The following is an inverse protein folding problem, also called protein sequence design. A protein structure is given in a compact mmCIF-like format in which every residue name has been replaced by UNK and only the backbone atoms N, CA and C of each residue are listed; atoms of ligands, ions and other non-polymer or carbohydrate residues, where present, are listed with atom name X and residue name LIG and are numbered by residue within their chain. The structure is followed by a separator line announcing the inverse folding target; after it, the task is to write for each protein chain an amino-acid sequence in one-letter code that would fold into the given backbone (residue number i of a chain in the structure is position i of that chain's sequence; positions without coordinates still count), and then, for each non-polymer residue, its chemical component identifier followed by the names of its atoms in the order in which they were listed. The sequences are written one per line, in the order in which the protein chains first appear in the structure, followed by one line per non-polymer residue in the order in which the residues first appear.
data_IF_284352932242
#
_entry.id   IF_284352932242
#
_cell.length_a   1.000
_cell.length_b   1.000
_cell.length_c   1.000
_cell.angle_alpha   90.00
_cell.angle_beta   90.00
_cell.angle_gamma   90.00
#
_symmetry.space_group_name_H-M   'P 1'
#
loop_
_entity.id
_entity.type
_entity.pdbx_description
1 polymer ?
#
# COMPACT_ATOMS: atom_id res chain seq x y z
N UNK A 1 -26.67 -23.11 11.26
CA UNK A 1 -26.74 -21.71 10.16
C UNK A 1 -25.27 -20.80 10.22
N UNK A 2 -24.66 -21.19 11.52
CA UNK A 2 -23.16 -20.64 11.96
C UNK A 2 -22.25 -20.78 10.85
N UNK A 3 -22.37 -22.32 10.93
CA UNK A 3 -21.50 -23.00 10.05
C UNK A 3 -21.11 -22.50 8.55
N UNK A 4 -22.58 -22.56 7.98
CA UNK A 4 -22.70 -21.63 6.65
C UNK A 4 -22.24 -20.78 6.58
N UNK A 5 -22.50 -19.76 7.32
CA UNK A 5 -21.91 -18.49 7.16
C UNK A 5 -20.52 -18.17 7.35
N UNK A 6 -19.46 -19.33 8.49
CA UNK A 6 -18.62 -19.36 8.44
C UNK A 6 -17.53 -19.78 6.92
N UNK A 7 -18.53 -20.64 6.43
CA UNK A 7 -17.97 -21.34 4.85
C UNK A 7 -18.21 -19.76 3.91
N UNK A 8 -19.55 -19.14 3.70
CA UNK A 8 -19.75 -18.28 2.59
C UNK A 8 -18.50 -16.66 3.01
N UNK A 9 -18.42 -17.09 4.37
CA UNK A 9 -17.43 -15.73 4.73
C UNK A 9 -15.61 -16.00 4.36
N UNK A 10 -15.30 -17.65 4.41
CA UNK A 10 -13.79 -18.23 4.18
C UNK A 10 -14.13 -18.47 2.16
N UNK A 11 -14.91 -18.34 1.85
CA UNK A 11 -15.08 -18.50 0.36
C UNK A 11 -15.06 -17.15 -0.34
N UNK A 12 -15.76 -15.48 0.11
CA UNK A 12 -15.64 -14.72 0.22
C UNK A 12 -14.26 -14.11 0.09
N UNK A 13 -13.91 -14.56 1.35
CA UNK A 13 -12.19 -13.71 1.67
C UNK A 13 -11.50 -14.16 0.79
N UNK A 14 -11.31 -15.88 0.25
CA UNK A 14 -10.23 -16.63 -0.49
C UNK A 14 -10.55 -15.78 -2.07
N UNK A 15 -11.68 -15.40 -2.37
CA UNK A 15 -12.29 -14.88 -3.83
C UNK A 15 -11.30 -13.30 -4.02
N UNK A 16 -11.79 -12.86 -2.65
CA UNK A 16 -10.87 -11.37 -3.05
C UNK A 16 -9.97 -11.59 -2.83
N UNK A 17 -8.83 -12.22 -2.03
CA UNK A 17 -7.42 -12.61 -2.53
C UNK A 17 -7.30 -13.26 -3.68
N UNK A 18 -7.93 -14.24 -4.40
CA UNK A 18 -7.15 -14.29 -6.08
C UNK A 18 -7.91 -13.28 -6.72
N UNK A 19 -8.73 -12.41 -6.56
CA UNK A 19 -8.84 -11.06 -7.26
C UNK A 19 -7.31 -10.05 -7.23
N UNK A 20 -6.94 -10.25 -6.15
CA UNK A 20 -6.12 -8.63 -5.35
C UNK A 20 -4.80 -9.79 -6.33
N UNK A 21 -4.50 -11.17 -6.13
CA UNK A 21 -3.46 -11.63 -6.74
C UNK A 21 -3.66 -11.47 -8.28
N UNK A 22 -4.53 -11.85 -9.29
CA UNK A 22 -5.11 -11.41 -10.75
C UNK A 22 -4.79 -9.95 -11.05
N UNK A 23 -4.95 -8.67 -10.28
CA UNK A 23 -5.15 -7.64 -10.15
C UNK A 23 -3.50 -7.26 -10.37
N UNK A 24 -2.60 -7.45 -9.31
CA UNK A 24 -1.38 -7.63 -9.27
C UNK A 24 -0.69 -8.28 -10.58
N UNK A 25 -0.65 -9.40 -10.70
CA UNK A 25 -0.01 -10.00 -12.03
C UNK A 25 -0.35 -9.19 -13.25
N UNK A 26 -1.85 -8.44 -13.43
CA UNK A 26 -2.02 -7.70 -14.73
C UNK A 26 -1.35 -6.24 -14.89
N UNK A 27 -1.43 -6.05 -13.54
CA UNK A 27 -0.62 -4.37 -13.53
C UNK A 27 1.01 -4.70 -13.36
N UNK A 28 1.48 -5.79 -12.88
CA UNK A 28 2.99 -6.01 -12.95
C UNK A 28 3.13 -5.75 -14.56
N UNK A 29 2.23 -6.89 -15.19
CA UNK A 29 2.69 -7.42 -16.72
C UNK A 29 2.44 -6.15 -17.74
N UNK A 30 0.95 -5.40 -17.24
CA UNK A 30 1.06 -3.73 -17.43
C UNK A 30 2.41 -3.35 -17.74
N UNK A 31 3.05 -2.78 -16.52
CA UNK A 31 3.96 -1.81 -16.10
C UNK A 31 5.42 -2.86 -16.99
N UNK A 32 5.61 -3.78 -16.92
CA UNK A 32 6.77 -4.07 -17.60
C UNK A 32 6.72 -4.44 -19.08
N UNK A 33 5.30 -4.24 -19.31
CA UNK A 33 5.11 -3.55 -21.07
C UNK A 33 5.30 -2.28 -21.12
N UNK A 34 5.44 -1.56 -20.52
CA UNK A 34 5.64 -0.17 -20.85
C UNK A 34 4.11 0.11 -21.18
N UNK A 35 2.74 -0.14 -20.49
CA UNK A 35 1.86 -0.14 -20.89
C UNK A 35 0.28 0.39 -19.99
N UNK A 36 1.10 0.79 -18.98
CA UNK A 36 0.52 1.38 -17.92
C UNK A 36 0.01 2.98 -18.25
N UNK A 37 -1.10 3.76 -18.31
CA UNK A 37 -0.93 4.85 -18.88
C UNK A 37 -1.63 5.39 -17.38
N UNK A 38 -0.83 6.42 -16.72
CA UNK A 38 -1.28 7.22 -15.76
C UNK A 38 -2.48 8.44 -15.79
N UNK A 39 -3.49 8.03 -15.22
CA UNK A 39 -4.25 9.64 -15.00
C UNK A 39 -3.43 10.90 -14.71
N UNK A 40 -4.08 12.08 -15.43
CA UNK A 40 -3.81 13.65 -15.22
C UNK A 40 -5.14 13.88 -14.62
N UNK A 41 -5.56 13.83 -13.30
CA UNK A 41 -7.13 14.47 -12.71
C UNK A 41 -6.90 15.28 -11.46
N UNK A 42 -7.53 15.98 -11.17
CA UNK A 42 -7.87 16.88 -9.95
C UNK A 42 -8.40 16.04 -9.10
N UNK A 43 -7.99 16.23 -8.28
CA UNK A 43 -8.24 15.46 -7.05
C UNK A 43 -7.74 15.92 -5.03
N UNK A 44 -8.85 15.88 -4.14
CA UNK A 44 -8.02 15.82 -3.14
C UNK A 44 -7.56 15.14 -2.43
N UNK A 45 -6.61 15.10 -2.05
CA UNK A 45 -5.51 14.32 -1.74
C UNK A 45 -5.85 13.83 -0.13
N UNK A 46 -6.37 14.13 1.13
CA UNK A 46 -6.60 13.87 1.76
C UNK A 46 -8.17 13.06 1.95
N UNK A 47 -8.94 13.29 0.80
CA UNK A 47 -10.31 12.82 0.67
C UNK A 47 -9.13 10.94 -0.14
N UNK A 48 -8.36 11.18 -1.00
CA UNK A 48 -8.09 10.23 -1.51
C UNK A 48 -7.02 9.10 -0.75
N UNK A 49 -6.74 9.66 0.15
CA UNK A 49 -5.81 8.88 1.53
C UNK A 49 -7.28 8.53 2.34
N UNK A 50 -7.92 9.13 3.18
CA UNK A 50 -8.71 8.68 3.57
C UNK A 50 -9.51 7.56 2.97
N UNK A 51 -10.19 7.26 1.89
CA UNK A 51 -10.75 6.45 0.90
C UNK A 51 -9.51 5.08 1.16
N UNK A 52 -8.29 5.27 0.68
CA UNK A 52 -7.21 4.04 0.48
C UNK A 52 -7.24 3.49 2.12
N UNK A 53 -6.90 4.06 3.13
CA UNK A 53 -7.53 3.95 4.00
C UNK A 53 -8.16 3.04 5.26
N UNK A 54 -9.10 3.53 4.46
CA UNK A 54 -10.72 2.86 5.11
C UNK A 54 -10.66 1.50 4.80
N UNK A 55 -10.90 0.64 4.34
CA UNK A 55 -10.54 -0.70 4.37
C UNK A 55 -9.37 -1.29 5.10
N UNK A 56 -8.19 -0.89 5.46
CA UNK A 56 -7.40 -1.33 6.22
C UNK A 56 -7.18 -0.79 7.85
N UNK A 57 -8.28 0.31 7.96
CA UNK A 57 -8.44 0.58 9.48
C UNK A 57 -9.42 -0.36 10.10
N UNK A 58 -10.23 -1.24 9.41
CA UNK A 58 -10.70 -2.07 9.89
C UNK A 58 -10.27 -3.30 10.59
N UNK A 59 -8.97 -3.72 9.30
CA UNK A 59 -8.08 -4.51 10.02
C UNK A 59 -7.14 -4.64 11.24
N UNK A 60 -6.44 -3.30 10.95
CA UNK A 60 -5.97 -2.32 11.98
C UNK A 60 -6.51 -2.44 13.55
N UNK A 61 -7.98 -2.41 13.45
CA UNK A 61 -8.88 -1.97 14.85
C UNK A 61 -9.08 -3.54 14.74
N UNK A 62 -9.29 -4.49 13.99
CA UNK A 62 -9.10 -6.31 14.67
C UNK A 62 -7.85 -6.54 15.53
N UNK A 63 -7.00 -6.32 14.97
CA UNK A 63 -5.34 -6.58 15.64
C UNK A 63 -5.38 -5.41 16.46
N UNK A 64 -6.19 -4.57 17.05
CA UNK A 64 -5.83 -3.99 18.25
C UNK A 64 -4.81 -2.63 17.64
N UNK A 65 -4.51 -2.53 16.59
CA UNK A 65 -3.46 -1.38 16.14
C UNK A 65 -3.97 -0.03 16.01
N UNK A 66 -3.14 0.99 16.72
CA UNK A 66 -3.47 2.62 16.56
C UNK A 66 -3.04 2.70 14.82
N UNK A 67 -4.05 3.10 13.97
CA UNK A 67 -3.68 3.77 12.93
C UNK A 67 -3.68 5.12 12.61
N UNK A 68 -3.04 5.86 12.74
CA UNK A 68 -2.66 7.39 12.61
C UNK A 68 -2.30 7.99 11.11
N UNK A 69 -3.31 8.85 10.29
CA UNK A 69 -2.58 9.58 9.20
C UNK A 69 -2.81 11.09 9.17
N UNK A 70 -1.68 11.64 9.24
CA UNK A 70 -1.32 12.81 9.40
C UNK A 70 -1.01 13.36 8.05
N UNK A 71 -1.43 14.98 7.23
CA UNK A 71 -0.82 15.07 6.44
C UNK A 71 -0.99 16.61 6.72
N UNK A 72 0.32 17.11 6.60
CA UNK A 72 0.48 18.41 7.30
C UNK A 72 -0.16 19.83 6.30
N UNK A 73 -0.38 20.80 7.30
CA UNK A 73 -0.99 21.86 6.46
C UNK A 73 -0.73 22.87 5.29
N UNK A 74 0.84 22.31 4.93
CA UNK A 74 1.63 22.90 3.33
C UNK A 74 1.25 22.17 2.50
N UNK A 75 0.51 20.91 2.45
CA UNK A 75 0.57 20.64 1.64
C UNK A 75 -0.82 20.79 0.82
N UNK A 76 -0.71 21.06 -0.19
CA UNK A 76 -1.73 21.59 -1.06
C UNK A 76 -3.07 20.26 -1.36
N UNK A 77 -4.54 20.92 -1.02
CA UNK A 77 -5.54 19.90 -0.54
C UNK A 77 -6.35 19.50 -2.22
N UNK A 78 -5.98 20.25 -3.10
CA UNK A 78 -6.18 20.24 -4.36
C UNK A 78 -4.67 19.67 -5.31
N UNK A 79 -4.87 18.38 -6.06
CA UNK A 79 -3.41 18.37 -6.86
C UNK A 79 -3.53 17.68 -8.29
N UNK A 80 -3.14 17.54 -8.84
CA UNK A 80 -3.26 17.08 -10.46
C UNK A 80 -2.47 15.45 -10.43
N UNK A 81 -3.22 14.37 -11.02
CA UNK A 81 -2.39 13.18 -10.62
C UNK A 81 -2.87 11.63 -10.85
N UNK A 82 -2.54 10.65 -10.42
CA UNK A 82 -3.53 9.58 -10.59
C UNK A 82 -3.72 9.06 -9.36
N UNK A 83 -4.78 9.53 -8.62
CA UNK A 83 -5.11 9.13 -7.01
C UNK A 83 -5.52 7.88 -7.34
N UNK A 84 -5.71 7.13 -7.52
CA UNK A 84 -5.98 5.89 -8.02
C UNK A 84 -4.59 4.65 -7.63
N UNK A 85 -3.56 5.25 -8.74
CA UNK A 85 -1.91 4.84 -8.46
C UNK A 85 -1.77 5.10 -7.10
N UNK A 86 -2.28 6.00 -6.59
CA UNK A 86 -1.53 6.76 -5.31
C UNK A 86 -2.26 6.11 -3.88
N UNK A 87 -3.37 5.39 -4.27
CA UNK A 87 -4.13 4.83 -3.35
C UNK A 87 -3.61 3.34 -2.86
N UNK A 88 -3.40 2.71 -4.37
CA UNK A 88 -2.85 1.68 -4.26
C UNK A 88 -1.21 1.40 -3.78
N UNK A 89 -0.71 2.06 -4.10
CA UNK A 89 0.61 2.76 -3.54
C UNK A 89 0.44 2.53 -2.21
N UNK A 90 0.00 3.51 -1.06
CA UNK A 90 0.09 3.66 -0.09
C UNK A 90 -1.04 2.59 0.68
N UNK A 91 -2.48 2.23 0.15
CA UNK A 91 -3.13 0.77 0.65
C UNK A 91 -2.30 -0.42 0.89
N UNK A 92 -1.09 -0.52 -0.22
CA UNK A 92 -0.11 -2.00 -0.39
C UNK A 92 0.79 -1.55 0.95
N UNK A 93 1.73 -0.73 1.35
CA UNK A 93 2.44 -0.12 2.04
C UNK A 93 1.58 0.09 3.37
N UNK A 94 1.02 0.44 3.91
CA UNK A 94 0.07 -0.02 5.20
C UNK A 94 -0.42 -1.06 5.14
N UNK A 95 -0.86 -1.78 4.05
CA UNK A 95 -1.60 -2.64 4.76
C UNK A 95 -0.25 -4.27 4.95
N UNK A 96 1.17 -4.17 4.55
CA UNK A 96 1.95 -4.86 5.08
C UNK A 96 2.59 -4.26 6.21
N UNK A 97 2.42 -3.05 6.93
CA UNK A 97 3.04 -2.30 8.06
C UNK A 97 1.98 -3.33 8.93
N UNK A 98 0.40 -3.18 8.65
CA UNK A 98 -0.73 -3.81 10.04
C UNK A 98 -0.25 -5.58 9.52
N UNK A 99 0.23 -5.94 9.04
CA UNK A 99 0.66 -7.25 8.45
C UNK A 99 1.34 -7.77 9.54
N UNK A 100 2.15 -6.78 9.66
CA UNK A 100 3.75 -7.62 9.86
C UNK A 100 3.89 -6.65 11.79
N UNK A 101 3.01 -5.82 11.77
CA UNK A 101 2.35 -5.24 13.07
C UNK A 101 1.61 -6.31 13.92
N UNK A 102 1.99 -6.78 15.20
CA UNK A 102 0.93 -7.40 15.98
C UNK A 102 0.63 -6.35 17.19
N UNK A 103 1.57 -5.60 17.55
CA UNK A 103 0.88 -4.86 19.14
C UNK A 103 1.76 -3.59 18.24
N UNK A 104 1.00 -2.08 19.10
CA UNK A 104 1.46 -1.38 18.43
C UNK A 104 0.94 -0.21 18.12
N UNK A 105 1.48 0.67 16.73
CA UNK A 105 0.84 1.56 15.83
C UNK A 105 1.69 1.79 14.34
N UNK A 106 0.50 1.90 13.50
CA UNK A 106 1.24 2.34 12.01
C UNK A 106 0.74 4.13 11.90
N UNK A 107 2.09 4.28 11.27
CA UNK A 107 1.76 5.75 10.95
C UNK A 107 1.60 6.16 9.54
N UNK A 108 1.18 7.02 8.90
CA UNK A 108 1.09 7.47 7.66
C UNK A 108 1.38 8.82 7.99
N UNK A 109 2.39 9.17 7.30
CA UNK A 109 2.82 11.15 7.39
C UNK A 109 2.97 11.59 5.79
N UNK A 110 1.98 12.67 5.29
CA UNK A 110 2.84 13.26 3.94
C UNK A 110 3.02 14.49 4.43
N UNK A 111 4.08 15.00 4.26
CA UNK A 111 4.33 16.66 3.95
C UNK A 111 5.23 17.42 2.84
N UNK A 112 5.31 18.10 2.41
CA UNK A 112 5.83 18.44 1.29
C UNK A 112 7.76 18.65 1.42
N UNK A 113 8.28 18.01 0.63
CA UNK A 113 9.76 18.26 0.11
C UNK A 113 10.05 19.39 -0.19
N UNK A 114 9.40 19.77 -1.28
CA UNK A 114 10.08 20.70 -1.95
C UNK A 114 9.21 21.26 -3.04
N UNK A 115 8.79 22.43 -3.21
CA UNK A 115 8.42 23.37 -4.22
C UNK A 115 8.96 23.75 -5.37
N UNK A 116 8.50 23.62 -6.80
CA UNK A 116 8.97 24.47 -7.63
C UNK A 116 7.94 24.58 -8.83
N UNK A 117 7.50 26.27 -8.75
CA UNK A 117 6.57 26.82 -9.77
C UNK A 117 4.78 26.30 -9.60
N UNK A 118 4.84 25.42 -10.25
CA UNK A 118 2.93 25.11 -9.96
C UNK A 118 3.44 23.70 -9.04
N UNK A 119 4.77 22.77 -9.36
CA UNK A 119 4.76 21.20 -8.86
C UNK A 119 5.23 21.23 -7.54
N UNK A 120 4.37 20.41 -6.98
CA UNK A 120 4.97 19.66 -5.38
C UNK A 120 5.67 18.98 -5.36
N UNK A 121 6.81 18.66 -4.73
CA UNK A 121 7.05 17.25 -4.45
C UNK A 121 6.99 16.35 -2.87
N UNK A 122 6.14 15.63 -2.70
CA UNK A 122 5.62 15.30 -1.59
C UNK A 122 6.26 14.03 -0.76
N UNK A 123 6.60 14.50 0.11
CA UNK A 123 7.46 12.98 1.22
C UNK A 123 6.27 12.40 1.78
N UNK A 124 5.98 11.13 1.64
CA UNK A 124 5.27 10.13 2.28
C UNK A 124 5.91 8.96 3.03
N UNK A 125 5.55 9.47 4.44
CA UNK A 125 6.46 7.68 5.79
C UNK A 125 5.42 7.07 6.00
N UNK A 126 5.60 5.70 5.55
CA UNK A 126 4.87 4.79 6.38
C UNK A 126 6.20 4.26 7.68
N UNK A 127 4.88 4.73 8.82
CA UNK A 127 6.02 4.20 9.81
C UNK A 127 5.31 3.15 10.79
N UNK A 128 5.76 1.43 10.78
CA UNK A 128 5.59 0.86 12.03
C UNK A 128 6.12 0.22 13.38
N UNK A 129 5.38 -0.37 14.47
CA UNK A 129 6.39 -1.15 15.52
C UNK A 129 6.46 -2.21 15.47
N UNK A 130 6.52 -2.93 14.18
CA UNK A 130 6.46 -4.56 13.85
C UNK A 130 7.44 -5.15 14.18
N UNK A 131 7.88 -6.17 13.45
CA UNK A 131 8.87 -7.49 13.30
C UNK A 131 10.29 -6.55 12.35
N UNK A 132 10.07 -5.51 12.05
CA UNK A 132 11.18 -4.97 10.93
C UNK A 132 11.87 -5.80 10.29
N UNK A 133 12.62 -5.42 9.55
CA UNK A 133 13.49 -5.65 8.05
C UNK A 133 14.61 -6.05 8.13
N UNK A 134 15.11 -7.17 8.45
CA UNK A 134 16.88 -7.32 8.72
C UNK A 134 17.57 -6.79 7.48
N UNK A 135 18.42 -6.22 8.08
CA UNK A 135 19.16 -5.30 6.88
C UNK A 135 20.33 -6.06 5.22
N UNK A 136 20.21 -6.70 5.85
CA UNK A 136 20.58 -8.14 5.07
C UNK A 136 19.40 -8.25 3.83
N UNK A 137 17.95 -8.04 4.18
CA UNK A 137 16.89 -7.98 3.45
C UNK A 137 16.44 -7.01 2.82
N UNK A 138 16.58 -5.76 3.21
CA UNK A 138 16.59 -4.53 2.77
C UNK A 138 16.35 -4.35 1.49
N UNK A 139 17.60 -4.76 0.69
CA UNK A 139 17.73 -4.71 -0.46
C UNK A 139 16.53 -5.72 -1.57
N UNK A 140 16.15 -6.88 -0.96
CA UNK A 140 15.72 -7.70 -1.48
C UNK A 140 14.04 -7.84 -1.80
N UNK A 141 13.63 -6.79 -0.80
CA UNK A 141 12.00 -7.21 -0.24
C UNK A 141 11.64 -6.29 -1.93
N UNK A 142 12.36 -5.26 -2.52
CA UNK A 142 11.96 -4.79 -3.66
C UNK A 142 11.83 -5.81 -5.01
N UNK A 143 12.45 -6.91 -4.79
CA UNK A 143 12.74 -8.13 -6.15
C UNK A 143 11.19 -8.89 -5.74
N UNK A 144 10.80 -8.84 -7.52
CA UNK A 144 9.90 -9.69 -7.30
C UNK A 144 9.93 -10.90 -6.76
N UNK A 145 8.67 -11.42 -6.83
CA UNK A 145 8.46 -12.91 -6.25
C UNK A 145 8.76 -13.29 -4.95
N UNK A 146 10.05 -12.06 -4.86
CA UNK A 146 10.71 -12.04 -3.39
C UNK A 146 10.05 -12.37 -1.79
N UNK A 147 10.43 -13.19 -0.97
CA UNK A 147 9.51 -13.07 0.59
C UNK A 147 10.92 -13.50 1.25
N UNK A 148 10.48 -12.61 2.38
CA UNK A 148 11.56 -12.48 3.06
C UNK A 148 11.84 -13.89 4.15
N UNK A 149 11.26 -14.77 4.17
CA UNK A 149 11.38 -15.98 4.89
C UNK A 149 9.99 -17.34 4.22
N UNK A 150 11.04 -18.17 4.36
CA UNK A 150 9.79 -19.57 3.81
C UNK A 150 8.94 -19.53 5.25
N UNK A 151 9.47 -19.36 6.19
CA UNK A 151 8.70 -19.57 7.60
C UNK A 151 8.18 -18.37 7.76
N UNK A 152 7.58 -16.97 7.11
CA UNK A 152 6.85 -16.05 7.15
C UNK A 152 5.62 -16.58 6.44
N UNK A 153 5.73 -17.40 4.83
CA UNK A 153 4.84 -17.90 3.91
C UNK A 153 3.93 -18.42 4.57
N UNK A 154 3.94 -19.44 5.55
CA UNK A 154 2.22 -19.73 6.54
C UNK A 154 1.45 -19.06 7.36
N UNK A 155 2.53 -17.88 7.52
CA UNK A 155 1.79 -17.15 8.55
C UNK A 155 1.12 -16.26 7.78
N UNK A 156 1.40 -15.50 6.91
CA UNK A 156 1.56 -14.67 6.75
C UNK A 156 0.80 -14.20 5.42
N UNK A 157 1.08 -14.85 3.84
CA UNK A 157 1.06 -15.15 2.71
C UNK A 157 1.29 -14.11 1.98
N UNK A 158 0.98 -14.15 0.99
CA UNK A 158 1.17 -13.22 0.04
C UNK A 158 2.06 -13.12 -1.73
N UNK A 159 1.63 -12.54 -2.76
CA UNK A 159 2.18 -13.07 -3.86
C UNK A 159 3.74 -12.52 -4.16
N UNK A 160 4.25 -11.55 -3.09
CA UNK A 160 5.58 -10.88 -3.50
C UNK A 160 5.82 -10.08 -4.34
N UNK A 161 4.78 -9.31 -5.07
CA UNK A 161 4.69 -8.25 -6.35
C UNK A 161 3.93 -7.30 -5.64
N UNK A 162 3.72 -7.08 -4.86
CA UNK A 162 2.72 -5.70 -3.72
C UNK A 162 4.20 -4.68 -3.62
N UNK A 163 5.21 -4.71 -3.30
CA UNK A 163 6.59 -3.85 -3.06
C UNK A 163 7.30 -3.67 -4.16
N UNK A 164 7.40 -4.65 -5.20
CA UNK A 164 7.68 -4.25 -6.64
C UNK A 164 6.55 -3.56 -7.18
N UNK A 165 5.50 -3.91 -7.22
CA UNK A 165 4.71 -3.16 -8.11
C UNK A 165 4.41 -1.39 -7.25
N UNK A 166 4.58 -1.59 -6.43
CA UNK A 166 4.44 0.29 -5.24
C UNK A 166 5.65 0.77 -5.98
N UNK A 167 7.30 0.01 -6.20
CA UNK A 167 8.26 0.98 -6.75
C UNK A 167 8.50 1.33 -7.46
N UNK A 168 7.57 0.40 -8.71
CA UNK A 168 7.04 0.91 -10.00
C UNK A 168 6.46 2.08 -9.93
N UNK A 169 5.20 1.77 -9.81
CA UNK A 169 4.64 2.88 -9.51
C UNK A 169 4.82 4.42 -9.38
N UNK A 170 5.45 4.28 -8.16
CA UNK A 170 6.55 5.68 -7.25
C UNK A 170 7.09 6.12 -8.52
N UNK A 171 7.69 5.32 -9.24
CA UNK A 171 9.07 5.62 -10.96
C UNK A 171 7.66 6.27 -11.93
N UNK A 172 6.83 5.38 -12.15
CA UNK A 172 6.08 6.49 -12.96
C UNK A 172 5.02 7.14 -12.39
N UNK A 173 4.92 7.80 -11.18
CA UNK A 173 4.62 8.88 -10.70
C UNK A 173 5.46 10.00 -10.80
N UNK A 174 6.86 9.66 -11.01
CA UNK A 174 7.48 10.37 -10.95
C UNK A 174 8.43 10.79 -9.76
N UNK A 175 8.34 10.06 -8.54
CA UNK A 175 9.14 10.19 -7.66
C UNK A 175 9.75 8.67 -7.53
N UNK A 176 10.31 8.16 -6.31
CA UNK A 176 11.36 7.04 -5.54
C UNK A 176 10.34 6.36 -4.16
N UNK A 177 10.66 5.29 -3.81
CA UNK A 177 10.56 4.48 -3.23
C UNK A 177 12.09 3.83 -2.08
#
# INVERSE_FOLDING_TARGET
QDETREYLEAVRTSADSLLEIINDILDFSKIEAGRLELEAIDFDLRTSLDTALLPVRLRAREKGLDLRCHVTDEVPANLSGDPTRLRQVVTNLVSNAIKFTDHGHVSVKVEVESRKDADVVLHGSIEDTGIGIPTEQQPRIFESFTQADGSTTRRFGGTGLGLTITKQLCKLLGGEL
#
